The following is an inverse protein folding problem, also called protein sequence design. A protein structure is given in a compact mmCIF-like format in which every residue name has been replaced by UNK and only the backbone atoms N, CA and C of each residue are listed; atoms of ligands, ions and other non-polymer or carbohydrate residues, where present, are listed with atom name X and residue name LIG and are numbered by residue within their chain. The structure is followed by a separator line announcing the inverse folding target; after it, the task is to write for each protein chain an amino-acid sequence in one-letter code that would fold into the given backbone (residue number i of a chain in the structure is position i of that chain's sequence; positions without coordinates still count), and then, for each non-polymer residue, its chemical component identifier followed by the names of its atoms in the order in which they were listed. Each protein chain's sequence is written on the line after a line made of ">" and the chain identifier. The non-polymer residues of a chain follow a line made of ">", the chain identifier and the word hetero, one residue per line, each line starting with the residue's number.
data_IF_038742561788
#
_entry.id   IF_038742561788
#
_cell.length_a   1.000
_cell.length_b   1.000
_cell.length_c   1.000
_cell.angle_alpha   90.00
_cell.angle_beta   90.00
_cell.angle_gamma   90.00
#
_symmetry.space_group_name_H-M   'P 1'
#
loop_
_entity.id
_entity.type
_entity.pdbx_description
1 polymer ?
#
# COMPACT_ATOMS: atom_id res chain seq x y z
N UNK A 1 7.96 12.41 -24.52
CA UNK A 1 8.16 12.54 -22.83
C UNK A 1 6.61 11.84 -22.31
N UNK A 2 6.99 10.81 -21.74
CA UNK A 2 6.03 10.20 -20.90
C UNK A 2 5.48 11.03 -19.93
N UNK A 3 4.26 11.92 -20.21
CA UNK A 3 3.72 12.71 -18.46
C UNK A 3 3.20 11.65 -18.07
N UNK A 4 3.69 11.69 -16.71
CA UNK A 4 2.80 11.10 -15.84
C UNK A 4 1.23 10.89 -15.79
N UNK A 5 0.33 10.38 -15.40
CA UNK A 5 -0.95 10.65 -15.21
C UNK A 5 -1.26 11.33 -14.03
N UNK A 6 -2.66 11.70 -13.84
CA UNK A 6 -2.78 13.28 -13.40
C UNK A 6 -2.77 12.21 -11.69
N UNK A 7 -3.20 11.41 -11.36
CA UNK A 7 -3.62 10.18 -9.96
C UNK A 7 -2.28 9.71 -9.61
N UNK A 8 -1.31 9.77 -10.50
CA UNK A 8 -0.06 8.82 -10.47
C UNK A 8 1.28 9.79 -9.90
N UNK A 9 1.04 10.79 -10.86
CA UNK A 9 1.65 12.21 -10.31
C UNK A 9 1.42 13.26 -9.27
N UNK A 10 0.15 13.29 -8.93
CA UNK A 10 -0.17 13.80 -7.41
C UNK A 10 -0.10 12.59 -6.29
N UNK A 11 -0.28 11.50 -6.52
CA UNK A 11 0.13 10.79 -5.09
C UNK A 11 1.58 10.27 -4.99
N UNK A 12 2.01 10.04 -6.19
CA UNK A 12 3.68 9.93 -5.81
C UNK A 12 4.47 10.78 -5.33
N UNK A 13 4.18 12.39 -5.59
CA UNK A 13 5.08 13.47 -5.16
C UNK A 13 3.95 13.47 -3.51
N UNK A 14 3.02 13.20 -3.55
CA UNK A 14 2.68 12.34 -1.37
C UNK A 14 3.30 11.41 -0.77
N UNK A 15 3.83 10.33 -1.62
CA UNK A 15 4.95 9.30 -1.63
C UNK A 15 6.16 10.70 -0.94
N UNK A 16 6.72 10.88 -2.30
CA UNK A 16 7.84 11.63 -1.55
C UNK A 16 7.92 12.79 -0.55
N UNK A 17 6.99 13.25 -0.30
CA UNK A 17 6.32 14.06 0.82
C UNK A 17 6.66 13.29 2.54
N UNK A 18 5.87 11.80 2.12
CA UNK A 18 6.13 11.25 3.24
C UNK A 18 7.61 10.42 3.83
N UNK A 19 7.83 9.95 2.88
CA UNK A 19 9.61 9.37 2.83
C UNK A 19 10.73 10.70 3.69
N UNK A 20 10.58 12.06 2.71
CA UNK A 20 10.98 12.80 3.75
C UNK A 20 10.80 13.26 4.74
N UNK A 21 9.45 13.28 5.34
CA UNK A 21 9.22 13.50 6.72
C UNK A 21 9.72 12.05 7.52
N UNK A 22 9.36 10.79 7.09
CA UNK A 22 9.78 9.45 7.54
C UNK A 22 11.34 9.65 8.17
N UNK A 23 12.06 9.67 7.37
CA UNK A 23 13.26 10.23 7.32
C UNK A 23 14.02 11.83 8.13
N UNK A 24 13.20 12.35 8.06
CA UNK A 24 13.57 13.41 9.14
C UNK A 24 13.01 12.87 10.63
N UNK A 25 12.16 12.02 10.52
CA UNK A 25 11.68 11.54 11.99
C UNK A 25 12.81 10.57 12.82
N UNK A 26 13.91 10.36 12.32
CA UNK A 26 15.03 9.46 12.57
C UNK A 26 16.28 10.00 12.57
N UNK A 27 17.05 10.54 14.02
CA UNK A 27 18.30 10.96 14.42
C UNK A 27 19.34 9.86 14.27
N UNK A 28 20.39 10.42 14.02
CA UNK A 28 21.73 9.37 13.39
C UNK A 28 22.19 8.38 14.70
N UNK A 29 21.60 8.91 15.82
CA UNK A 29 21.53 8.29 17.41
C UNK A 29 20.31 6.97 17.05
N UNK A 30 19.17 6.62 16.12
CA UNK A 30 18.14 6.23 16.40
C UNK A 30 16.48 6.70 17.30
N UNK A 31 17.09 7.74 17.80
CA UNK A 31 16.18 8.62 18.65
C UNK A 31 15.12 9.02 17.50
N UNK A 32 13.78 9.00 18.00
CA UNK A 32 12.44 9.23 16.91
C UNK A 32 12.25 10.77 17.51
N UNK A 33 12.40 11.71 16.23
CA UNK A 33 11.87 12.80 16.57
C UNK A 33 10.52 13.40 16.39
N UNK A 34 9.41 13.06 17.49
CA UNK A 34 8.07 13.30 17.67
C UNK A 34 7.87 14.16 16.54
N UNK A 35 8.50 15.48 16.78
CA UNK A 35 7.81 16.70 15.92
C UNK A 35 7.96 16.74 14.13
N UNK A 36 8.60 15.94 13.55
CA UNK A 36 8.59 15.41 12.53
C UNK A 36 8.32 13.90 12.34
N UNK A 37 7.95 12.93 13.00
CA UNK A 37 7.09 11.86 13.20
C UNK A 37 5.33 12.00 13.20
N UNK A 38 4.68 12.84 14.13
CA UNK A 38 3.79 13.15 13.71
C UNK A 38 2.87 13.83 12.82
N UNK A 39 3.96 14.66 12.10
CA UNK A 39 3.05 15.00 10.35
C UNK A 39 3.29 14.27 9.49
N UNK A 40 4.48 12.98 9.58
CA UNK A 40 4.78 12.02 8.52
C UNK A 40 2.99 11.12 9.30
N UNK A 41 3.11 10.91 10.40
CA UNK A 41 1.91 9.55 10.72
C UNK A 41 0.15 10.39 10.11
N UNK A 42 0.15 11.76 10.32
CA UNK A 42 -1.36 11.90 10.24
C UNK A 42 -0.95 11.87 8.51
N UNK A 43 0.10 11.79 8.14
CA UNK A 43 -0.03 11.99 6.24
C UNK A 43 -0.18 11.03 5.90
N UNK A 44 0.39 10.02 6.40
CA UNK A 44 0.11 8.36 5.95
C UNK A 44 -1.32 7.86 6.14
N UNK A 45 -2.04 8.32 7.15
CA UNK A 45 -2.64 8.05 7.49
C UNK A 45 -4.01 8.62 6.39
N UNK A 46 -4.16 9.56 6.09
CA UNK A 46 -4.51 10.69 5.37
C UNK A 46 -4.24 10.13 3.55
N UNK A 47 -3.52 9.73 3.70
CA UNK A 47 -3.04 9.27 2.16
C UNK A 47 -3.77 7.80 2.15
N UNK A 48 -3.88 7.40 2.80
CA UNK A 48 -4.50 5.92 2.83
C UNK A 48 -5.86 5.91 2.50
N UNK A 49 -6.38 7.05 3.74
CA UNK A 49 -8.00 7.60 3.66
C UNK A 49 -8.18 7.65 2.03
N UNK A 50 -7.26 8.62 1.25
CA UNK A 50 -7.56 9.13 0.15
C UNK A 50 -8.15 7.84 -1.08
N UNK A 51 -7.01 6.74 -0.69
CA UNK A 51 -7.13 5.43 -1.73
C UNK A 51 -8.05 4.84 -1.27
N UNK A 52 -8.11 4.79 -0.28
CA UNK A 52 -9.23 3.67 0.27
C UNK A 52 -10.88 4.11 0.55
N UNK A 53 -11.05 5.50 0.38
CA UNK A 53 -12.66 6.58 0.62
C UNK A 53 -12.87 6.79 -0.67
N UNK A 54 -11.49 7.13 -1.77
CA UNK A 54 -11.96 7.88 -2.96
C UNK A 54 -11.41 7.10 -3.99
N UNK A 55 -10.11 6.84 -4.26
CA UNK A 55 -9.68 6.58 -5.25
C UNK A 55 -10.06 4.78 -5.71
N UNK A 56 -9.74 3.76 -4.97
CA UNK A 56 -10.24 2.89 -4.94
C UNK A 56 -11.80 2.36 -5.22
N UNK A 57 -12.33 3.20 -4.42
CA UNK A 57 -14.23 2.88 -4.84
C UNK A 57 -14.47 3.56 -6.07
N UNK A 58 -14.24 4.73 -6.24
CA UNK A 58 -14.41 5.60 -7.68
C UNK A 58 -13.87 4.38 -8.90
N UNK A 59 -12.46 3.91 -8.66
CA UNK A 59 -11.82 2.88 -9.71
C UNK A 59 -12.93 1.76 -9.76
N UNK A 60 -13.47 1.39 -8.91
CA UNK A 60 -14.14 0.33 -9.02
C UNK A 60 -15.23 -0.14 -9.95
N UNK A 61 -16.02 1.34 -9.86
CA UNK A 61 -17.10 2.06 -9.93
C UNK A 61 -16.78 1.38 -11.57
N UNK A 62 -16.09 2.52 -11.96
CA UNK A 62 -15.59 2.77 -13.34
C UNK A 62 -15.25 1.98 -14.37
N UNK A 63 -15.02 0.51 -12.73
CA UNK A 63 -14.47 -1.09 -14.03
C UNK A 63 -15.31 -1.69 -13.37
N UNK A 64 -16.94 -1.52 -13.74
CA UNK A 64 -18.34 -2.33 -13.88
C UNK A 64 -18.54 -2.91 -12.43
N UNK A 65 -18.19 -2.44 -11.52
CA UNK A 65 -18.32 -3.19 -10.31
C UNK A 65 -16.91 -3.81 -9.40
N UNK A 66 -16.09 -4.22 -10.56
CA UNK A 66 -15.61 -5.10 -10.18
C UNK A 66 -13.85 -4.28 -9.51
N UNK A 67 -13.47 -5.30 -8.43
CA UNK A 67 -12.15 -4.22 -7.94
C UNK A 67 -10.87 -4.57 -8.75
N UNK A 68 -9.89 -3.35 -8.88
CA UNK A 68 -8.53 -3.61 -9.24
C UNK A 68 -8.01 -4.75 -8.88
N UNK A 69 -7.47 -5.96 -9.56
CA UNK A 69 -6.61 -7.07 -8.74
C UNK A 69 -5.61 -6.80 -7.86
N UNK A 70 -5.19 -5.52 -7.74
CA UNK A 70 -4.22 -5.53 -6.68
C UNK A 70 -4.90 -4.80 -5.31
N UNK A 71 -6.04 -4.26 -5.18
CA UNK A 71 -7.01 -3.67 -4.30
C UNK A 71 -6.74 -4.33 -3.04
N UNK A 72 -6.78 -5.87 -3.23
CA UNK A 72 -7.21 -6.79 -1.93
C UNK A 72 -6.32 -6.56 -1.41
N UNK A 73 -4.46 -6.90 -2.04
CA UNK A 73 -3.22 -6.38 -1.38
C UNK A 73 -3.38 -5.46 -0.52
N UNK A 74 -3.39 -4.05 -1.12
CA UNK A 74 -2.97 -2.95 -1.02
C UNK A 74 -3.78 -2.40 0.22
N UNK A 75 -5.23 -2.90 0.44
CA UNK A 75 -6.59 -2.61 1.89
C UNK A 75 -5.34 -3.94 2.76
N UNK A 76 -4.99 -4.78 2.74
CA UNK A 76 -4.07 -5.60 3.92
C UNK A 76 -2.80 -4.99 4.51
N UNK A 77 -1.91 -3.78 2.87
CA UNK A 77 -0.64 -3.13 3.79
C UNK A 77 -1.23 -2.39 4.67
N UNK A 78 -2.12 -1.14 3.74
CA UNK A 78 -2.61 -0.11 4.25
C UNK A 78 -3.16 -0.95 6.08
N UNK A 79 -3.93 -2.11 6.17
CA UNK A 79 -4.33 -1.97 7.39
C UNK A 79 -2.75 -2.48 8.79
N UNK A 80 -1.76 -2.85 7.99
CA UNK A 80 -0.76 -3.11 8.77
C UNK A 80 0.14 -1.82 8.61
N UNK A 81 0.08 -0.81 8.31
CA UNK A 81 0.62 0.13 8.02
C UNK A 81 -0.29 1.04 9.24
N UNK A 82 -1.23 1.15 9.43
CA UNK A 82 -2.07 1.60 10.29
C UNK A 82 -2.07 1.30 11.79
N UNK A 83 -1.89 -0.40 12.09
CA UNK A 83 -1.90 -0.76 13.45
C UNK A 83 -0.35 -0.57 13.87
N UNK A 84 0.69 -0.27 12.93
CA UNK A 84 1.89 0.25 12.67
C UNK A 84 1.88 1.29 13.96
N UNK A 85 1.58 2.28 13.14
CA UNK A 85 1.16 3.25 13.89
C UNK A 85 0.30 4.26 15.21
N UNK A 86 -0.23 3.02 15.67
CA UNK A 86 -0.77 3.43 17.05
C UNK A 86 -0.21 3.04 18.29
N UNK A 87 1.06 2.26 18.07
CA UNK A 87 2.06 2.36 19.30
C UNK A 87 2.86 3.79 19.44
N UNK A 88 3.44 3.90 20.29
CA UNK A 88 4.32 4.78 20.52
C UNK A 88 6.07 4.72 19.18
N UNK A 89 6.11 5.23 18.43
CA UNK A 89 7.20 5.20 17.53
C UNK A 89 8.24 4.77 18.51
N UNK A 90 9.24 3.55 17.40
CA UNK A 90 10.54 3.19 18.14
C UNK A 90 10.91 3.37 16.28
N UNK A 91 12.54 3.13 16.40
CA UNK A 91 13.46 3.00 15.56
C UNK A 91 12.84 1.18 14.73
N UNK A 92 12.74 0.71 15.16
CA UNK A 92 12.06 -0.81 14.77
C UNK A 92 10.91 -0.85 14.05
N UNK A 93 10.36 -0.10 14.42
CA UNK A 93 8.52 -0.19 13.72
C UNK A 93 8.92 1.03 13.05
N UNK A 94 9.56 2.15 13.17
CA UNK A 94 9.65 2.68 11.17
C UNK A 94 10.80 1.98 10.36
N UNK A 95 11.24 0.69 10.53
CA UNK A 95 11.93 0.08 9.53
C UNK A 95 10.92 -0.88 9.24
N UNK A 96 10.16 -1.49 10.11
CA UNK A 96 8.61 -2.41 9.40
C UNK A 96 7.74 -1.64 8.46
N UNK A 97 7.61 -0.58 9.27
CA UNK A 97 6.81 0.15 8.07
C UNK A 97 7.54 0.81 6.55
N UNK A 98 9.00 1.77 6.64
CA UNK A 98 9.90 1.25 5.56
C UNK A 98 9.65 0.10 4.84
N UNK A 99 9.63 -1.05 5.02
CA UNK A 99 10.32 -2.10 4.45
C UNK A 99 8.47 -2.36 3.86
N UNK A 100 7.35 -2.35 4.45
CA UNK A 100 6.17 -2.49 3.75
C UNK A 100 6.33 -1.54 2.83
N UNK A 101 6.44 -0.19 2.94
CA UNK A 101 6.66 0.95 2.08
C UNK A 101 7.09 0.82 0.57
N UNK A 102 8.38 0.47 0.59
CA UNK A 102 9.00 0.43 -0.35
C UNK A 102 8.73 -0.65 -1.40
N UNK A 103 7.96 -1.70 -1.16
CA UNK A 103 7.55 -2.35 -1.87
C UNK A 103 5.75 -1.83 -2.45
N UNK A 104 5.16 -1.31 -1.30
CA UNK A 104 3.69 -1.00 -1.76
C UNK A 104 3.74 0.26 -2.77
N UNK A 105 4.80 1.28 -2.59
CA UNK A 105 4.58 2.13 -3.36
C UNK A 105 5.02 1.91 -4.94
N UNK A 106 6.00 1.00 -4.86
CA UNK A 106 6.55 0.51 -5.99
C UNK A 106 5.45 -0.25 -7.00
N UNK A 107 4.19 -1.08 -6.12
CA UNK A 107 3.03 -1.66 -6.77
C UNK A 107 1.85 -0.48 -6.88
N UNK A 108 2.03 0.41 -6.61
CA UNK A 108 1.00 1.60 -6.49
C UNK A 108 1.58 2.85 -7.56
N UNK A 109 3.04 3.16 -7.53
CA UNK A 109 3.32 4.18 -8.56
C UNK A 109 4.64 3.65 -9.54
N UNK A 110 4.85 2.16 -9.47
CA UNK A 110 5.86 2.04 -10.78
C UNK A 110 5.25 1.63 -12.16
N UNK A 111 5.37 0.82 -12.57
CA UNK A 111 5.30 1.02 -14.88
C UNK A 111 4.27 -0.42 -14.43
N UNK A 112 2.91 -0.05 -14.81
CA UNK A 112 1.62 -0.64 -14.76
C UNK A 112 0.95 -0.95 -13.60
N UNK A 113 1.71 -0.21 -12.29
CA UNK A 113 1.02 0.64 -11.17
C UNK A 113 -0.05 0.46 -11.00
N UNK A 114 -1.05 0.42 -9.77
CA UNK A 114 -2.18 0.89 -9.80
C UNK A 114 -2.51 2.06 -10.20
N UNK A 115 -2.12 2.98 -9.83
CA UNK A 115 -2.55 4.79 -10.06
C UNK A 115 -2.55 4.63 -11.90
N UNK A 116 -1.27 3.48 -12.65
CA UNK A 116 -1.86 3.65 -13.94
C UNK A 116 -3.03 3.61 -14.53
N UNK A 117 -3.37 2.46 -13.77
CA UNK A 117 -4.70 1.68 -14.12
C UNK A 117 -5.78 2.31 -13.89
N UNK A 118 -6.09 3.32 -12.25
CA UNK A 118 -6.98 4.66 -12.42
C UNK A 118 -6.89 5.47 -12.96
N UNK A 119 -6.10 5.59 -13.60
CA UNK A 119 -5.27 7.20 -14.59
C UNK A 119 -6.48 6.38 -16.27
N UNK A 120 -6.34 5.74 -16.65
CA UNK A 120 -6.83 4.99 -17.55
C UNK A 120 -8.50 4.65 -17.45
N UNK A 121 -8.68 4.01 -16.11
CA UNK A 121 -10.01 3.94 -15.94
C UNK A 121 -11.24 4.83 -15.97
N UNK A 122 -10.59 6.31 -15.03
CA UNK A 122 -11.50 7.14 -14.59
C UNK A 122 -11.95 7.81 -16.01
N UNK A 123 -10.90 8.29 -16.82
CA UNK A 123 -11.42 8.58 -18.29
C UNK A 123 -12.41 10.40 -18.04
N UNK A 124 -13.73 10.15 -18.12
CA UNK A 124 -14.42 11.75 -17.57
C UNK A 124 -14.89 12.07 -16.51
N UNK A 125 -14.44 11.09 -15.51
CA UNK A 125 -14.64 11.23 -13.83
C UNK A 125 -13.45 12.07 -13.64
N UNK A 126 -11.75 11.37 -14.10
CA UNK A 126 -11.09 12.04 -13.30
C UNK A 126 -11.09 13.02 -12.82
N UNK A 127 -11.37 14.35 -13.79
CA UNK A 127 -11.48 15.79 -12.90
C UNK A 127 -12.12 16.09 -11.57
N UNK A 128 -12.88 15.44 -11.56
CA UNK A 128 -14.08 14.85 -10.14
C UNK A 128 -13.55 14.35 -9.42
N UNK A 129 -12.76 13.20 -9.65
CA UNK A 129 -11.95 12.34 -8.65
C UNK A 129 -10.63 13.35 -7.78
N UNK A 130 -9.90 13.86 -9.32
CA UNK A 130 -8.82 14.63 -8.86
C UNK A 130 -8.74 15.85 -7.73
N UNK A 131 -10.28 16.27 -8.29
CA UNK A 131 -10.63 17.54 -7.09
C UNK A 131 -11.09 16.74 -5.64
N UNK A 132 -11.73 15.97 -5.61
CA UNK A 132 -12.00 15.28 -4.42
C UNK A 132 -10.37 14.84 -3.42
N UNK A 133 -9.41 14.05 -4.51
CA UNK A 133 -8.59 13.42 -3.91
C UNK A 133 -7.52 15.03 -2.97
N UNK A 134 -7.57 16.26 -3.73
CA UNK A 134 -7.25 17.33 -3.32
C UNK A 134 -8.16 17.76 -2.02
N UNK A 135 -9.44 17.84 -2.00
CA UNK A 135 -10.31 18.00 -1.13
C UNK A 135 -10.08 17.62 0.36
N UNK A 136 -9.56 15.84 -0.08
CA UNK A 136 -9.77 15.24 1.27
C UNK A 136 -8.90 15.61 2.51
N UNK A 137 -9.82 15.64 3.91
CA UNK A 137 -9.39 16.41 4.91
C UNK A 137 -8.48 16.23 5.72
N UNK A 138 -7.60 16.82 6.37
CA UNK A 138 -6.97 16.66 7.44
C UNK A 138 -7.41 15.14 8.22
N UNK A 139 -6.52 14.23 8.51
CA UNK A 139 -6.97 13.04 9.51
C UNK A 139 -6.58 13.41 10.65
N UNK A 140 -7.53 13.52 12.02
CA UNK A 140 -6.83 13.94 13.34
C UNK A 140 -6.90 12.37 13.74
N UNK A 141 -5.57 12.50 14.38
CA UNK A 141 -4.79 11.31 14.93
C UNK A 141 -5.08 11.36 16.18
N UNK A 142 -5.34 9.45 16.61
CA UNK A 142 -5.53 9.63 17.96
C UNK A 142 -4.35 9.21 18.90
N UNK A 143 -4.27 9.84 20.64
CA UNK A 143 -2.78 9.56 20.72
C UNK A 143 -2.32 7.99 20.56
N UNK A 144 -0.78 7.90 20.79
CA UNK A 144 -0.14 6.77 21.28
C UNK A 144 -0.78 5.98 22.22
N UNK A 145 -0.90 4.76 22.07
CA UNK A 145 -1.55 3.45 22.44
C UNK A 145 -0.57 2.43 22.64
N UNK A 146 0.14 2.16 23.83
CA UNK A 146 0.87 0.96 24.00
C UNK A 146 0.48 -0.02 24.96
N UNK A 147 -0.84 -0.44 24.72
CA UNK A 147 -1.61 -1.55 25.43
C UNK A 147 -0.98 -2.95 24.93
N UNK A 148 -0.25 -4.25 25.93
CA UNK A 148 -0.47 -5.32 25.27
C UNK A 148 -1.15 -6.35 23.69
N UNK A 149 -2.06 -5.74 23.36
CA UNK A 149 -3.14 -6.45 22.29
C UNK A 149 -2.60 -5.51 21.17
N UNK A 150 -2.26 -4.14 21.51
CA UNK A 150 -1.49 -3.60 20.14
C UNK A 150 -0.35 -3.93 19.44
N UNK A 151 0.41 -4.17 20.25
CA UNK A 151 1.84 -5.00 19.66
C UNK A 151 1.63 -6.27 18.84
N UNK A 152 1.05 -7.36 19.51
CA UNK A 152 0.70 -8.56 18.98
C UNK A 152 -0.34 -8.26 17.54
N UNK A 153 -1.14 -7.35 17.69
CA UNK A 153 -1.82 -7.17 16.46
C UNK A 153 -1.42 -6.86 15.33
N UNK A 154 -0.11 -5.79 15.66
CA UNK A 154 0.87 -4.96 14.61
C UNK A 154 1.72 -6.37 14.32
N UNK A 155 2.46 -7.36 14.93
CA UNK A 155 3.40 -8.26 14.72
C UNK A 155 2.49 -9.41 13.77
N UNK A 156 1.65 -9.42 13.69
CA UNK A 156 0.01 -10.84 13.40
C UNK A 156 -0.32 -9.60 11.83
N UNK A 157 -0.09 -8.76 11.87
CA UNK A 157 -0.54 -8.08 10.59
C UNK A 157 0.71 -8.22 9.63
N UNK A 158 1.95 -7.73 10.77
CA UNK A 158 3.11 -8.03 9.48
C UNK A 158 3.32 -9.25 9.31
N UNK A 159 3.75 -10.58 9.95
CA UNK A 159 3.60 -11.92 9.36
C UNK A 159 2.71 -12.10 8.55
N UNK A 160 1.34 -11.35 8.15
CA UNK A 160 0.43 -11.89 7.27
C UNK A 160 0.46 -10.84 6.02
N UNK A 161 1.59 -9.68 5.68
CA UNK A 161 1.77 -9.26 4.66
C UNK A 161 3.05 -9.65 4.20
N UNK A 162 4.29 -10.45 5.22
CA UNK A 162 5.57 -10.57 4.78
C UNK A 162 5.69 -12.24 4.63
N UNK A 163 4.65 -13.07 5.12
CA UNK A 163 4.45 -14.43 4.69
C UNK A 163 3.97 -14.88 3.20
N UNK A 164 3.34 -13.95 2.91
CA UNK A 164 2.99 -14.30 1.03
C UNK A 164 3.96 -13.69 0.31
N UNK A 165 5.06 -13.59 0.67
CA UNK A 165 6.44 -13.02 -0.09
C UNK A 165 6.88 -14.67 -0.85
N UNK A 166 7.19 -14.96 0.63
CA UNK A 166 7.75 -16.58 0.47
C UNK A 166 6.90 -17.76 -0.08
N UNK A 167 6.25 -17.88 -0.44
CA UNK A 167 4.86 -18.49 -0.82
C UNK A 167 4.53 -18.83 -2.50
N UNK A 168 5.40 -18.12 -3.19
CA UNK A 168 5.53 -17.65 -4.69
C UNK A 168 7.20 -18.58 -5.17
N UNK A 169 6.99 -20.16 -4.98
CA UNK A 169 7.90 -20.80 -5.71
C UNK A 169 7.68 -20.69 -7.17
N UNK A 170 8.35 -20.84 -8.23
CA UNK A 170 8.03 -20.85 -9.95
C UNK A 170 7.55 -22.18 -9.61
N UNK A 171 6.05 -22.72 -10.27
CA UNK A 171 5.51 -23.86 -10.61
C UNK A 171 6.55 -23.99 -11.84
N UNK A 172 7.34 -25.54 -11.08
CA UNK A 172 8.17 -26.37 -12.24
C UNK A 172 7.02 -26.74 -12.89
N UNK A 173 7.58 -26.35 -14.25
CA UNK A 173 7.03 -27.08 -15.54
C UNK A 173 7.07 -28.68 -14.98
N UNK A 174 5.77 -29.47 -15.09
CA UNK A 174 5.84 -30.93 -15.08
C UNK A 174 6.30 -31.25 -16.07
N UNK A 175 7.46 -32.43 -16.13
CA UNK A 175 7.68 -33.39 -17.57
C UNK A 175 6.25 -33.97 -17.69
N UNK A 176 5.92 -33.31 -19.43
CA UNK A 176 4.92 -34.13 -19.92
C UNK A 176 5.10 -35.27 -20.59
N UNK A 177 6.36 -35.93 -20.09
CA UNK A 177 6.96 -37.25 -21.10
C UNK A 177 6.74 -38.86 -19.88
N UNK A 178 5.48 -39.02 -19.17
CA UNK A 178 5.15 -39.83 -19.26
C UNK A 178 3.51 -40.38 -19.41
N UNK A 179 2.85 -40.49 -20.40
CA UNK A 179 1.61 -41.02 -21.37
C UNK A 179 1.85 -42.72 -21.02
N UNK A 180 1.10 -43.52 -20.32
CA UNK A 180 0.88 -45.00 -20.82
C UNK A 180 0.50 -45.18 -21.83
N UNK A 181 0.81 -46.44 -22.72
CA UNK A 181 0.09 -46.58 -23.85
C UNK A 181 -1.67 -46.78 -23.79
N UNK A 182 -2.48 -46.52 -24.58
CA UNK A 182 -3.82 -46.55 -24.62
C UNK A 182 -3.77 -48.65 -24.84
N UNK A 183 -4.10 -49.38 -24.63
CA UNK A 183 -4.58 -50.31 -24.96
C UNK A 183 -5.72 -50.71 -25.64
N UNK A 184 -5.85 -50.56 -27.39
CA UNK A 184 -7.16 -51.59 -27.89
C UNK A 184 -7.71 -52.84 -27.48
N UNK A 185 -8.38 -52.74 -26.86
CA UNK A 185 -10.34 -54.04 -26.61
C UNK A 185 -10.50 -54.10 -27.87
N UNK A 186 -10.63 -55.75 -28.17
CA UNK A 186 -11.55 -56.00 -29.56
C UNK A 186 -12.94 -56.14 -29.03
#
# INVERSE_FOLDING_TARGET
>A
VNRLGPIRGFLAEDHERLDALMSAAVSSSGEIDLASYEPFRAGLLRHIGIEEKVLFPASQRANGGAPLPMVARLHREHGALALLLVPTPTAGILGEIRSILEDHNEREEGAGGIYEACDRLLGGELESVMEQLRSYPPVKVAPHFDGEGVSRRAEDALRAVSGRQAGLSPIEDGDLSSRPPMLRGK
#
